data_IF_679105665870
#
_entry.id   IF_679105665870
#
_cell.length_a   1.000
_cell.length_b   1.000
_cell.length_c   1.000
_cell.angle_alpha   90.00
_cell.angle_beta   90.00
_cell.angle_gamma   90.00
#
_symmetry.space_group_name_H-M   'P 1'
#
loop_
_entity.id
_entity.type
_entity.pdbx_description
1 polymer ?
#
# COMPACT_ATOMS: atom_id res chain seq x y z
N UNK A 1 13.40 -34.84 -26.21
CA UNK A 1 13.48 -34.30 -24.42
C UNK A 1 13.99 -35.08 -23.50
N UNK A 2 15.39 -34.16 -23.20
CA UNK A 2 16.54 -34.49 -22.59
C UNK A 2 16.13 -34.17 -21.03
N UNK A 3 16.41 -35.34 -20.41
CA UNK A 3 16.16 -35.72 -18.65
C UNK A 3 17.42 -35.34 -17.96
N UNK A 4 17.39 -34.65 -17.42
CA UNK A 4 18.74 -34.07 -16.23
C UNK A 4 18.16 -34.56 -14.85
N UNK A 5 19.44 -35.01 -14.38
CA UNK A 5 19.34 -35.46 -12.79
C UNK A 5 18.94 -34.42 -11.74
N UNK A 6 19.58 -33.12 -12.12
CA UNK A 6 19.28 -31.99 -11.18
C UNK A 6 18.83 -30.33 -11.77
N UNK A 7 18.22 -30.33 -11.74
CA UNK A 7 17.86 -28.74 -12.25
C UNK A 7 18.99 -27.91 -12.11
N UNK A 8 20.04 -27.83 -11.31
CA UNK A 8 21.16 -26.64 -11.17
C UNK A 8 22.04 -27.26 -12.46
N UNK A 9 22.04 -28.22 -13.20
CA UNK A 9 22.81 -28.31 -14.34
C UNK A 9 21.34 -28.57 -15.43
N UNK A 10 20.76 -27.85 -15.66
CA UNK A 10 19.83 -28.27 -16.92
C UNK A 10 20.37 -26.80 -18.39
N UNK A 11 20.68 -25.87 -17.07
CA UNK A 11 21.32 -25.09 -18.15
C UNK A 11 22.86 -25.06 -19.13
N UNK A 12 23.61 -26.10 -17.88
CA UNK A 12 24.82 -26.55 -18.94
C UNK A 12 24.61 -27.74 -19.67
N UNK A 13 23.86 -28.46 -19.47
CA UNK A 13 24.07 -29.51 -20.05
C UNK A 13 22.70 -29.41 -21.52
N UNK A 14 21.96 -28.38 -21.11
CA UNK A 14 21.26 -27.59 -22.13
C UNK A 14 22.44 -26.98 -23.06
N UNK A 15 23.08 -26.16 -23.40
CA UNK A 15 23.85 -25.67 -23.38
C UNK A 15 24.89 -26.59 -24.32
N UNK A 16 25.01 -27.40 -23.76
CA UNK A 16 26.10 -28.73 -24.17
C UNK A 16 25.47 -29.62 -25.18
N UNK A 17 24.11 -29.96 -24.87
CA UNK A 17 23.33 -30.60 -26.13
C UNK A 17 23.54 -29.75 -27.37
N UNK A 18 22.87 -28.37 -27.21
CA UNK A 18 22.62 -27.57 -28.53
C UNK A 18 24.31 -27.56 -28.93
N UNK A 19 25.76 -27.26 -28.38
CA UNK A 19 26.58 -27.55 -29.19
C UNK A 19 26.93 -28.67 -29.76
N UNK A 20 26.21 -29.74 -29.75
CA UNK A 20 27.04 -31.25 -30.07
C UNK A 20 25.60 -31.32 -31.34
N UNK A 21 24.80 -30.67 -31.18
CA UNK A 21 23.72 -30.88 -32.33
C UNK A 21 24.10 -29.67 -33.62
N UNK A 22 24.64 -28.07 -33.24
CA UNK A 22 25.11 -27.66 -33.98
C UNK A 22 26.33 -28.02 -34.92
N UNK A 23 27.30 -29.02 -34.20
CA UNK A 23 28.16 -29.71 -34.86
C UNK A 23 27.76 -30.77 -35.72
N UNK A 24 27.08 -31.13 -35.39
CA UNK A 24 26.29 -32.19 -36.79
C UNK A 24 25.55 -31.32 -37.84
N UNK A 25 24.81 -30.32 -37.75
CA UNK A 25 23.96 -29.61 -38.47
C UNK A 25 25.22 -28.64 -39.61
N UNK A 26 25.61 -28.95 -40.65
CA UNK A 26 26.38 -28.36 -41.75
C UNK A 26 25.87 -27.09 -41.89
N UNK A 27 24.41 -27.08 -42.33
CA UNK A 27 23.92 -25.75 -42.99
C UNK A 27 23.90 -24.59 -41.81
N UNK A 28 24.31 -23.47 -42.38
CA UNK A 28 24.20 -22.11 -41.65
C UNK A 28 22.87 -21.82 -42.04
N UNK A 29 21.86 -22.03 -42.35
CA UNK A 29 20.48 -21.58 -41.68
C UNK A 29 19.19 -22.20 -40.66
N UNK A 30 19.86 -23.16 -39.66
CA UNK A 30 19.43 -23.67 -39.11
C UNK A 30 20.37 -23.91 -37.53
N UNK A 31 20.19 -22.84 -37.07
CA UNK A 31 20.66 -22.96 -35.05
C UNK A 31 20.02 -23.34 -34.71
N UNK A 32 20.58 -24.89 -33.46
CA UNK A 32 19.86 -25.00 -32.39
C UNK A 32 20.69 -24.64 -30.86
N UNK A 33 19.34 -23.23 -30.40
CA UNK A 33 19.33 -23.00 -29.19
C UNK A 33 18.76 -23.54 -27.67
N UNK A 34 19.48 -23.81 -26.75
CA UNK A 34 19.20 -23.99 -25.79
C UNK A 34 18.23 -22.90 -25.34
N UNK A 35 16.94 -23.45 -24.62
CA UNK A 35 16.15 -21.88 -24.18
C UNK A 35 16.23 -22.62 -22.52
N UNK A 36 16.38 -21.97 -21.91
CA UNK A 36 16.65 -22.03 -20.00
C UNK A 36 14.91 -21.34 -19.64
N UNK A 37 14.00 -22.52 -20.00
CA UNK A 37 12.75 -22.04 -19.04
C UNK A 37 12.96 -21.92 -17.29
N UNK A 38 14.20 -22.68 -16.70
CA UNK A 38 13.68 -21.96 -14.98
C UNK A 38 14.62 -20.54 -15.21
N UNK A 39 15.42 -20.24 -16.28
CA UNK A 39 15.99 -18.96 -16.16
C UNK A 39 14.58 -18.02 -16.08
N UNK A 40 14.35 -18.50 -17.39
CA UNK A 40 12.89 -17.38 -17.90
C UNK A 40 11.81 -17.03 -16.86
N UNK A 41 11.90 -18.45 -15.80
CA UNK A 41 10.72 -18.08 -15.08
C UNK A 41 11.17 -17.80 -13.88
N UNK A 42 12.40 -17.53 -13.59
CA UNK A 42 13.50 -16.56 -12.29
C UNK A 42 13.04 -15.19 -12.61
N UNK A 43 13.26 -15.10 -13.97
CA UNK A 43 13.56 -13.33 -14.59
C UNK A 43 12.19 -13.00 -14.57
N UNK A 44 10.91 -13.59 -15.05
CA UNK A 44 9.62 -13.35 -14.44
C UNK A 44 9.79 -12.98 -13.50
N UNK A 45 9.92 -14.02 -12.15
CA UNK A 45 9.54 -13.62 -10.84
C UNK A 45 10.14 -12.58 -10.21
N UNK A 46 11.71 -12.18 -10.55
CA UNK A 46 12.48 -10.89 -10.20
C UNK A 46 11.84 -10.02 -11.03
N UNK A 47 11.13 -10.10 -12.58
CA UNK A 47 10.57 -8.82 -12.66
C UNK A 47 9.23 -8.54 -11.89
N UNK A 48 8.35 -9.53 -11.61
CA UNK A 48 6.87 -9.97 -10.36
C UNK A 48 7.63 -8.58 -9.01
N UNK A 49 8.43 -9.29 -8.87
CA UNK A 49 8.82 -9.07 -6.91
C UNK A 49 9.43 -7.53 -7.33
N UNK A 50 10.47 -7.15 -8.09
CA UNK A 50 10.78 -5.59 -8.46
C UNK A 50 9.40 -4.72 -8.91
N UNK A 51 8.50 -5.42 -9.33
CA UNK A 51 7.38 -4.30 -10.31
C UNK A 51 6.41 -4.48 -8.50
N UNK A 52 6.03 -5.34 -7.53
CA UNK A 52 5.58 -5.66 -6.32
C UNK A 52 5.83 -4.13 -5.63
N UNK A 53 7.39 -4.40 -5.70
CA UNK A 53 7.96 -3.47 -4.56
C UNK A 53 7.72 -1.99 -5.08
N UNK A 54 7.83 -1.56 -6.56
CA UNK A 54 7.73 -0.39 -7.02
C UNK A 54 6.21 -0.01 -6.54
N UNK A 55 5.22 -0.89 -6.38
CA UNK A 55 3.64 -0.45 -6.16
C UNK A 55 3.83 -0.13 -4.99
N UNK A 56 4.61 -1.04 -3.64
CA UNK A 56 4.34 -0.91 -2.52
C UNK A 56 4.89 0.68 -2.23
N UNK A 57 6.06 1.22 -2.70
CA UNK A 57 6.30 2.58 -2.59
C UNK A 57 5.24 3.37 -3.24
N UNK A 58 5.49 3.24 -4.25
CA UNK A 58 3.95 4.71 -4.74
C UNK A 58 2.93 4.29 -3.96
N UNK A 59 2.40 3.46 -3.57
CA UNK A 59 0.79 3.37 -2.40
C UNK A 59 1.45 4.13 -1.35
N UNK A 60 2.83 3.78 -0.86
CA UNK A 60 2.98 4.21 0.72
C UNK A 60 3.25 5.74 0.36
N UNK A 61 3.94 6.10 -0.41
CA UNK A 61 4.08 6.87 -0.79
C UNK A 61 2.48 8.21 -1.17
N UNK A 62 1.90 7.81 -1.75
CA UNK A 62 0.40 7.95 -1.79
C UNK A 62 -0.39 8.01 0.02
N UNK A 63 -0.03 7.17 0.55
CA UNK A 63 -0.81 7.21 1.89
C UNK A 63 -0.25 7.95 2.71
N UNK A 64 1.28 8.34 2.75
CA UNK A 64 1.42 9.61 3.59
C UNK A 64 1.34 11.05 3.23
N UNK A 65 0.97 11.63 1.57
CA UNK A 65 0.37 12.43 1.49
C UNK A 65 -0.96 12.72 1.95
N UNK A 66 -1.89 11.20 1.61
CA UNK A 66 -2.91 11.20 2.03
C UNK A 66 -3.17 11.18 3.63
N UNK A 67 -2.03 11.07 4.41
CA UNK A 67 -2.11 11.28 5.72
C UNK A 67 -2.13 12.48 6.49
N UNK A 68 -1.20 13.58 5.59
CA UNK A 68 -0.86 14.51 5.87
C UNK A 68 -1.90 15.49 5.59
N UNK A 69 -2.57 15.15 4.68
CA UNK A 69 -4.11 15.73 4.23
C UNK A 69 -4.93 15.71 5.15
N UNK A 70 -5.19 14.49 6.06
CA UNK A 70 -6.06 14.42 7.25
C UNK A 70 -4.96 14.98 8.58
N UNK A 71 -3.86 14.91 8.86
CA UNK A 71 -3.57 15.99 9.52
C UNK A 71 -3.78 17.56 9.57
N UNK A 72 -3.48 18.04 8.07
CA UNK A 72 -3.99 19.34 7.82
C UNK A 72 -5.75 19.52 8.09
N UNK A 73 -6.30 19.06 7.92
CA UNK A 73 -8.09 19.47 7.81
C UNK A 73 -7.92 19.29 9.25
N UNK A 74 -7.06 18.08 9.92
CA UNK A 74 -7.77 18.04 11.66
C UNK A 74 -6.82 19.42 12.26
N UNK A 75 -5.62 20.18 12.06
CA UNK A 75 -5.25 21.18 12.39
C UNK A 75 -6.47 22.43 11.86
N UNK A 76 -6.83 22.50 10.73
CA UNK A 76 -8.08 23.53 10.44
C UNK A 76 -9.28 23.37 11.26
N UNK A 77 -10.02 21.99 11.79
CA UNK A 77 -11.12 21.94 12.45
C UNK A 77 -10.69 22.10 13.86
N UNK A 78 -9.15 21.94 14.51
CA UNK A 78 -9.50 22.25 15.87
C UNK A 78 -9.40 24.13 16.12
N UNK A 79 -8.54 24.18 15.05
CA UNK A 79 -8.49 25.82 14.90
C UNK A 79 -9.96 26.62 14.59
N UNK A 80 -11.27 26.04 14.33
CA UNK A 80 -12.42 26.37 14.05
C UNK A 80 -13.03 26.22 15.40
N UNK A 81 -12.83 25.16 16.04
CA UNK A 81 -13.36 24.33 16.97
C UNK A 81 -12.78 24.58 18.41
N UNK A 82 -12.04 26.21 18.03
CA UNK A 82 -11.20 26.80 19.21
C UNK A 82 -11.88 26.88 20.61
N UNK A 83 -13.32 27.99 20.44
CA UNK A 83 -13.86 27.90 21.44
C UNK A 83 -15.00 27.18 22.44
N UNK A 84 -15.14 26.06 21.25
CA UNK A 84 -15.75 24.88 21.84
C UNK A 84 -14.85 24.03 22.72
N UNK A 85 -13.39 24.10 22.47
CA UNK A 85 -12.80 23.83 23.09
C UNK A 85 -12.48 24.14 24.33
N UNK A 86 -12.62 25.88 24.31
CA UNK A 86 -11.67 26.03 25.47
C UNK A 86 -12.99 26.19 26.56
N UNK A 87 -14.59 26.50 25.76
CA UNK A 87 -15.37 26.06 26.84
C UNK A 87 -15.49 24.44 27.16
N UNK A 88 -15.32 23.62 26.87
CA UNK A 88 -15.28 22.25 27.33
C UNK A 88 -14.30 22.12 28.52
N UNK A 89 -13.13 22.88 28.07
CA UNK A 89 -11.53 22.89 29.24
C UNK A 89 -12.28 24.06 30.51
N UNK A 90 -13.12 25.01 30.45
CA UNK A 90 -13.31 25.68 31.36
C UNK A 90 -14.65 25.15 32.03
N UNK A 91 -15.29 24.32 31.80
CA UNK A 91 -16.11 23.73 33.01
C UNK A 91 -15.47 22.29 33.32
N UNK A 92 -13.77 21.94 33.14
CA UNK A 92 -13.24 21.02 33.92
C UNK A 92 -13.09 19.56 32.94
N UNK A 93 -13.14 19.58 31.72
CA UNK A 93 -12.90 18.51 30.88
C UNK A 93 -11.61 18.03 30.93
N UNK A 94 -11.19 17.11 30.95
CA UNK A 94 -9.82 16.36 30.87
C UNK A 94 -8.96 16.74 29.78
N UNK A 95 -7.85 16.63 29.74
CA UNK A 95 -6.84 16.84 28.56
C UNK A 95 -6.98 15.34 27.51
N UNK A 96 -7.04 14.77 28.42
CA UNK A 96 -7.14 12.78 27.51
C UNK A 96 -8.68 12.72 27.17
N UNK A 97 -9.49 13.40 27.74
CA UNK A 97 -10.72 13.47 26.82
C UNK A 97 -11.03 13.71 25.34
N UNK A 98 -10.26 15.50 25.79
CA UNK A 98 -9.93 15.93 24.25
C UNK A 98 -9.72 15.51 23.72
N UNK A 99 -8.22 15.08 23.84
CA UNK A 99 -7.15 14.22 23.05
C UNK A 99 -7.99 13.16 22.40
N UNK A 100 -8.63 12.26 23.30
CA UNK A 100 -9.07 10.70 22.54
C UNK A 100 -10.53 11.13 22.05
N UNK A 101 -11.40 12.31 22.23
CA UNK A 101 -12.36 12.43 21.12
C UNK A 101 -11.67 13.09 19.52
N UNK A 102 -10.89 14.15 19.51
CA UNK A 102 -10.32 13.93 18.16
C UNK A 102 -9.52 12.76 17.34
N UNK A 103 -8.75 12.16 18.48
CA UNK A 103 -8.07 10.92 17.81
C UNK A 103 -9.33 9.83 17.37
N UNK A 104 -10.36 9.85 17.49
CA UNK A 104 -11.61 8.96 17.30
C UNK A 104 -11.90 9.78 16.32
N UNK A 105 -11.96 10.57 16.12
CA UNK A 105 -12.56 11.40 14.81
C UNK A 105 -11.49 11.03 13.43
N UNK A 106 -10.26 11.25 13.85
CA UNK A 106 -9.40 10.92 13.14
C UNK A 106 -9.55 9.37 12.35
N UNK A 107 -9.55 8.82 13.33
CA UNK A 107 -9.31 7.36 13.19
C UNK A 107 -10.84 7.12 12.74
N UNK A 108 -11.89 7.63 13.04
CA UNK A 108 -13.32 7.17 11.79
C UNK A 108 -13.32 7.53 10.85
N UNK A 109 -12.70 9.00 10.40
CA UNK A 109 -12.72 9.38 8.71
C UNK A 109 -11.78 8.37 8.24
N UNK A 110 -10.51 7.84 8.64
CA UNK A 110 -9.49 7.02 7.94
C UNK A 110 -9.76 5.61 7.65
N UNK A 111 -11.19 4.97 8.69
CA UNK A 111 -11.39 3.82 8.52
C UNK A 111 -12.76 3.89 7.70
N UNK A 112 -13.32 5.05 7.38
CA UNK A 112 -14.49 5.25 6.49
C UNK A 112 -13.58 5.00 5.19
N UNK A 113 -12.50 6.26 4.79
CA UNK A 113 -11.72 6.18 3.62
C UNK A 113 -10.86 4.95 3.31
N UNK A 114 -10.37 4.11 4.20
CA UNK A 114 -9.81 2.82 3.88
C UNK A 114 -11.41 1.73 3.38
N UNK A 115 -11.98 1.55 3.96
CA UNK A 115 -13.46 0.87 3.71
C UNK A 115 -13.77 1.09 2.25
N UNK A 116 -14.52 2.58 2.10
CA UNK A 116 -14.27 2.89 0.53
C UNK A 116 -13.22 2.68 -0.41
N UNK A 117 -12.18 2.83 -0.32
CA UNK A 117 -10.76 2.79 -0.76
C UNK A 117 -11.01 1.01 -1.42
N UNK A 118 -11.06 0.24 -0.27
CA UNK A 118 -11.20 -1.50 -0.63
C UNK A 118 -12.54 -1.22 -1.57
N UNK A 119 -13.53 -0.90 -1.60
CA UNK A 119 -14.62 -0.95 -2.15
C UNK A 119 -14.92 -0.66 -3.59
N UNK A 120 -13.79 0.41 -3.94
CA UNK A 120 -13.56 1.31 -5.20
C UNK A 120 -12.69 0.34 -5.76
N UNK A 121 -11.54 -0.05 -4.85
CA UNK A 121 -10.71 -0.74 -5.63
C UNK A 121 -10.55 -1.99 -6.21
N UNK A 122 -11.74 -2.85 -5.27
CA UNK A 122 -12.46 -4.09 -5.94
C UNK A 122 -13.30 -3.80 -6.92
N UNK A 123 -13.70 -2.77 -7.17
CA UNK A 123 -14.90 -2.77 -8.28
C UNK A 123 -14.01 -2.34 -9.55
N UNK A 124 -13.12 -1.52 -9.19
CA UNK A 124 -12.00 -1.17 -10.50
C UNK A 124 -11.50 -2.37 -10.88
N UNK A 125 -10.65 -3.32 -10.20
CA UNK A 125 -10.01 -4.53 -10.37
C UNK A 125 -11.20 -5.41 -11.36
N UNK A 126 -12.51 -5.53 -10.43
CA UNK A 126 -13.31 -5.91 -11.64
C UNK A 126 -13.67 -5.94 -13.10
N UNK A 127 -13.51 -4.39 -12.96
CA UNK A 127 -14.06 -3.89 -14.57
C UNK A 127 -12.74 -3.86 -15.39
N UNK A 128 -11.54 -3.69 -14.94
CA UNK A 128 -10.51 -3.86 -15.48
C UNK A 128 -10.80 -5.76 -16.12
N UNK A 129 -10.80 -6.81 -15.26
CA UNK A 129 -10.54 -7.93 -15.02
C UNK A 129 -11.47 -8.22 -16.33
N UNK A 130 -13.39 -7.61 -16.06
CA UNK A 130 -14.11 -8.06 -17.84
C UNK A 130 -13.51 -6.85 -18.91
N UNK A 131 -12.93 -6.17 -18.81
CA UNK A 131 -12.53 -5.70 -20.49
C UNK A 131 -11.55 -6.62 -20.96
N UNK A 132 -10.24 -7.19 -19.79
CA UNK A 132 -9.25 -7.35 -20.78
C UNK A 132 -9.20 -8.81 -20.34
N UNK A 133 -10.25 -10.05 -20.26
CA UNK A 133 -10.53 -11.18 -20.12
C UNK A 133 -9.57 -12.20 -18.65
N UNK A 134 -8.64 -10.99 -17.84
CA UNK A 134 -7.73 -11.41 -16.90
C UNK A 134 -9.09 -11.86 -15.52
N UNK A 135 -8.35 -13.25 -15.27
CA UNK A 135 -9.20 -13.25 -13.89
C UNK A 135 -8.81 -12.61 -12.56
N UNK A 136 -9.17 -11.78 -11.92
CA UNK A 136 -8.79 -11.12 -10.71
C UNK A 136 -9.00 -12.02 -9.16
N UNK A 137 -8.12 -12.23 -8.76
CA UNK A 137 -8.71 -12.70 -7.55
C UNK A 137 -8.58 -12.07 -6.32
N UNK A 138 -9.39 -11.84 -5.71
CA UNK A 138 -9.84 -11.01 -4.45
C UNK A 138 -9.02 -11.77 -3.12
N UNK A 139 -8.05 -11.22 -2.43
CA UNK A 139 -7.78 -11.30 -0.87
C UNK A 139 -8.52 -10.66 0.23
N UNK A 140 -9.54 -11.51 0.97
CA UNK A 140 -9.80 -11.06 1.78
C UNK A 140 -9.15 -10.51 2.49
N UNK A 141 -8.17 -11.39 3.35
CA UNK A 141 -7.60 -10.57 4.30
C UNK A 141 -6.30 -9.63 3.99
N UNK A 142 -6.26 -9.42 2.58
CA UNK A 142 -5.23 -8.24 2.49
C UNK A 142 -6.12 -6.68 2.41
N UNK A 143 -7.61 -7.23 2.12
CA UNK A 143 -8.41 -5.94 2.15
C UNK A 143 -8.52 -5.57 3.97
N UNK A 144 -8.81 -6.46 4.30
CA UNK A 144 -8.96 -6.25 6.21
C UNK A 144 -7.60 -5.94 6.52
N UNK A 145 -6.39 -6.19 6.05
CA UNK A 145 -5.03 -5.42 6.36
C UNK A 145 -4.70 -4.04 5.88
N UNK A 146 -5.61 -3.45 4.88
CA UNK A 146 -6.18 -2.30 4.37
C UNK A 146 -6.67 -1.10 5.15
N UNK A 147 -8.00 -2.02 5.60
CA UNK A 147 -8.37 -0.99 6.23
C UNK A 147 -8.37 -0.89 8.06
N UNK A 148 -7.49 -1.96 8.18
CA UNK A 148 -6.25 -1.78 9.57
C UNK A 148 -5.10 -0.71 9.30
N UNK A 149 -4.22 -0.46 8.34
CA UNK A 149 -3.90 0.33 7.80
C UNK A 149 -4.25 1.76 7.75
N UNK A 150 -5.04 1.67 7.17
CA UNK A 150 -6.25 3.29 7.25
C UNK A 150 -5.98 3.29 8.45
N UNK A 151 -6.58 2.89 9.46
CA UNK A 151 -6.50 2.91 11.36
C UNK A 151 -5.52 3.69 11.95
N UNK A 152 -4.74 3.06 11.82
CA UNK A 152 -2.84 3.02 11.92
C UNK A 152 -2.70 4.56 11.62
N UNK A 153 -2.69 4.57 10.07
CA UNK A 153 -2.35 6.22 9.73
C UNK A 153 -3.21 7.44 10.57
N UNK A 154 -4.68 6.78 10.58
CA UNK A 154 -5.70 8.22 10.99
C UNK A 154 -5.02 8.31 12.88
N UNK A 155 -4.50 6.95 13.51
CA UNK A 155 -3.73 7.30 14.66
C UNK A 155 -2.62 8.21 14.46
N UNK A 156 -1.74 7.76 13.88
CA UNK A 156 0.08 8.80 13.37
C UNK A 156 -0.64 10.03 13.32
N UNK A 157 -1.41 10.08 12.20
CA UNK A 157 -1.62 11.64 11.90
C UNK A 157 -2.49 12.70 12.38
N UNK A 158 -3.65 11.78 12.96
CA UNK A 158 -4.24 12.52 13.85
C UNK A 158 -3.58 13.16 15.62
N UNK A 159 -2.49 12.07 15.75
CA UNK A 159 -1.85 12.27 16.78
C UNK A 159 -1.74 13.46 17.21
N UNK A 160 -0.87 14.60 16.71
CA UNK A 160 -0.24 15.94 16.80
C UNK A 160 -1.52 16.95 16.77
N UNK A 161 -2.82 16.83 15.93
CA UNK A 161 -3.64 18.18 16.13
C UNK A 161 -4.40 17.73 17.21
N UNK A 162 -4.24 16.68 17.52
CA UNK A 162 -5.00 16.18 18.74
C UNK A 162 -4.50 16.16 20.03
N UNK A 163 -3.11 16.11 20.51
CA UNK A 163 -2.05 17.11 20.91
C UNK A 163 -2.71 18.49 21.35
N UNK A 164 -2.40 19.05 20.02
CA UNK A 164 -2.95 20.52 19.82
C UNK A 164 -3.92 20.86 20.50
N UNK A 165 -4.95 20.40 20.10
CA UNK A 165 -6.70 20.63 20.88
C UNK A 165 -6.51 20.59 22.66
N UNK A 166 -5.86 19.14 22.85
CA UNK A 166 -5.65 18.63 24.59
C UNK A 166 -4.88 19.89 25.05
N UNK A 167 -4.28 20.64 24.58
CA UNK A 167 -3.36 21.78 25.08
C UNK A 167 -3.32 22.94 25.02
N UNK A 168 -4.81 23.50 24.16
CA UNK A 168 -5.12 24.82 24.37
C UNK A 168 -5.11 25.70 25.09
N UNK A 169 -4.95 26.88 25.85
CA UNK A 169 -5.51 27.36 27.13
C UNK A 169 -6.91 27.74 27.15
N UNK A 170 -7.74 27.44 27.77
CA UNK A 170 -9.33 28.31 27.78
C UNK A 170 -9.48 29.65 27.54
N UNK A 171 -8.49 30.58 28.25
CA UNK A 171 -8.34 31.69 27.86
C UNK A 171 -8.30 32.26 26.85
N UNK A 172 -7.14 32.02 26.14
CA UNK A 172 -7.32 32.40 24.90
C UNK A 172 -7.96 31.90 24.06
N UNK A 173 -8.98 30.66 24.12
CA UNK A 173 -9.21 29.91 23.12
C UNK A 173 -10.50 31.02 23.08
N UNK A 174 -11.05 31.16 24.32
CA UNK A 174 -12.17 32.49 24.42
C UNK A 174 -12.19 33.47 24.13
N UNK A 175 -11.05 34.09 24.28
CA UNK A 175 -10.81 35.51 23.76
C UNK A 175 -10.87 35.93 22.46
N UNK A 176 -10.71 34.84 21.07
CA UNK A 176 -10.41 34.86 19.71
C UNK A 176 -11.58 34.44 19.23
N UNK A 177 -12.70 34.56 19.91
CA UNK A 177 -14.07 34.94 19.48
C UNK A 177 -14.42 36.46 19.67
#
# INVERSE_FOLDING_TARGET
ILKVDATSNMTSVGKEAASILNTYVSSSSIQYKAQDLLKQAKDIQSLSQSTNAMLIWIAGISLLVGGIGVMNIMLVTVTERTGEIGLKKAIGARKKAIMSQFLTEAVVLTSIGGIVGVFTGIGLAQLISMLNGTPVSISVPASLLSVLFSMAIGIIFGLLPSYKAANLDPIEALRHE
#
